data_IF_070276120228
#
_entry.id   IF_070276120228
#
_cell.length_a   1.000
_cell.length_b   1.000
_cell.length_c   1.000
_cell.angle_alpha   90.00
_cell.angle_beta   90.00
_cell.angle_gamma   90.00
#
_symmetry.space_group_name_H-M   'P 1'
#
loop_
_entity.id
_entity.type
_entity.pdbx_description
1 polymer ?
#
# COMPACT_ATOMS: atom_id res chain seq x y z
N UNK A 1 -20.79 8.87 1.85
CA UNK A 1 -20.40 7.39 0.64
C UNK A 1 -19.63 5.81 1.15
N UNK A 2 -19.41 5.35 1.59
CA UNK A 2 -18.57 4.21 1.56
C UNK A 2 -18.41 3.31 0.78
N UNK A 3 -17.05 3.23 0.49
CA UNK A 3 -16.81 2.43 -0.80
C UNK A 3 -15.43 1.64 -0.59
N UNK A 4 -15.09 0.49 -0.89
CA UNK A 4 -13.87 -0.41 -0.73
C UNK A 4 -12.80 -0.64 -1.98
N UNK A 5 -12.05 -0.66 -1.86
CA UNK A 5 -11.00 -0.51 -2.76
C UNK A 5 -9.69 -1.81 -2.66
N UNK A 6 -9.52 -2.03 -3.85
CA UNK A 6 -8.20 -3.19 -3.75
C UNK A 6 -6.98 -2.71 -4.37
N UNK A 7 -5.30 -1.99 -3.34
CA UNK A 7 -4.68 -1.59 -3.98
C UNK A 7 -3.69 -1.84 -3.94
N UNK A 8 -2.74 -1.98 -5.20
CA UNK A 8 -2.08 -2.36 -5.03
C UNK A 8 -0.70 -1.32 -6.03
N UNK A 9 0.41 -1.54 -4.93
CA UNK A 9 1.76 -0.69 -6.14
C UNK A 9 2.94 -1.10 -5.84
N UNK A 10 3.01 -1.79 -7.62
CA UNK A 10 4.53 -2.00 -7.72
C UNK A 10 5.72 -1.22 -8.79
N UNK A 11 6.45 -0.95 -7.74
CA UNK A 11 7.65 0.35 -8.26
C UNK A 11 8.63 -0.41 -9.39
N UNK A 12 8.50 0.21 -10.60
CA UNK A 12 9.46 0.15 -11.92
C UNK A 12 10.88 0.35 -11.61
N UNK A 13 11.43 -0.16 -11.70
CA UNK A 13 12.99 0.12 -11.55
C UNK A 13 13.74 0.21 -10.45
N UNK A 14 13.23 -0.24 -9.58
CA UNK A 14 13.11 -0.05 -8.54
C UNK A 14 14.73 -1.29 -7.60
N UNK A 15 14.85 -2.21 -8.75
CA UNK A 15 15.76 -3.70 -8.10
C UNK A 15 14.89 -4.22 -7.37
N UNK A 16 15.35 -5.47 -6.81
CA UNK A 16 14.77 -6.84 -6.35
C UNK A 16 14.21 -6.30 -4.68
N UNK A 17 14.34 -5.88 -4.25
CA UNK A 17 14.44 -5.39 -2.43
C UNK A 17 13.09 -4.14 -2.99
N UNK A 18 11.95 -4.36 -2.49
CA UNK A 18 10.98 -3.14 -2.64
C UNK A 18 10.35 -2.95 -1.46
N UNK A 19 10.50 -3.18 -0.64
CA UNK A 19 10.16 -3.03 0.97
C UNK A 19 9.90 -1.92 1.37
N UNK A 20 10.91 -0.92 1.02
CA UNK A 20 11.46 0.41 1.86
C UNK A 20 9.87 1.64 1.10
N UNK A 21 9.43 1.07 -0.15
CA UNK A 21 8.60 1.76 -1.34
C UNK A 21 6.79 1.27 0.00
N UNK A 22 7.48 -0.15 -0.16
CA UNK A 22 5.78 -0.62 0.84
C UNK A 22 5.70 -0.55 1.83
N UNK A 23 6.73 0.05 2.42
CA UNK A 23 6.72 0.85 3.89
C UNK A 23 6.10 2.09 3.78
N UNK A 24 6.68 3.04 2.97
CA UNK A 24 6.15 4.38 2.50
C UNK A 24 4.86 4.56 1.96
N UNK A 25 4.41 3.55 1.50
CA UNK A 25 2.88 3.48 0.92
C UNK A 25 1.82 3.37 2.27
N UNK A 26 2.25 2.50 2.74
CA UNK A 26 1.36 2.02 4.11
C UNK A 26 1.44 3.13 5.36
N UNK A 27 2.57 3.90 5.61
CA UNK A 27 2.84 5.18 5.98
C UNK A 27 1.30 6.39 6.12
N UNK A 28 1.42 6.74 4.29
CA UNK A 28 0.67 7.01 3.70
C UNK A 28 -1.11 6.72 3.84
N UNK A 29 -1.46 5.58 3.68
CA UNK A 29 -2.51 5.13 4.07
C UNK A 29 -2.83 5.24 5.33
N UNK A 30 -1.84 5.34 6.25
CA UNK A 30 -2.57 5.63 7.62
C UNK A 30 -2.41 7.39 8.24
N UNK A 31 -1.72 8.29 7.46
CA UNK A 31 -2.00 8.91 7.66
C UNK A 31 -3.18 9.96 6.85
N UNK A 32 -3.67 9.30 5.89
CA UNK A 32 -4.69 9.43 5.18
C UNK A 32 -6.23 9.48 5.91
N UNK A 33 -5.78 8.61 7.15
CA UNK A 33 -6.95 8.58 7.77
C UNK A 33 -7.69 7.09 7.73
N UNK A 34 -7.19 6.15 6.21
CA UNK A 34 -8.06 5.21 5.81
C UNK A 34 -7.91 4.16 6.87
N UNK A 35 -9.15 3.14 6.52
CA UNK A 35 -9.45 1.81 8.00
C UNK A 35 -8.58 1.01 6.19
N UNK A 36 -7.46 0.31 6.46
CA UNK A 36 -6.73 -0.54 5.53
C UNK A 36 -5.94 -1.90 6.45
N UNK A 37 -6.03 -2.63 5.07
CA UNK A 37 -5.42 -3.82 5.75
C UNK A 37 -4.54 -4.64 4.73
N UNK A 38 -3.09 -4.76 5.28
CA UNK A 38 -2.30 -4.75 4.60
C UNK A 38 -1.97 -6.61 4.24
N UNK A 39 -1.82 -7.16 3.50
CA UNK A 39 -1.66 -8.57 3.27
C UNK A 39 -0.39 -8.53 2.00
N UNK A 40 -0.23 -10.11 1.93
CA UNK A 40 1.14 -10.36 0.66
C UNK A 40 0.77 -10.20 -0.34
N UNK A 41 -0.20 -9.45 -1.17
CA UNK A 41 -0.27 -9.36 -2.64
C UNK A 41 -0.66 -7.79 -2.88
N UNK A 42 -1.02 -6.71 -1.75
CA UNK A 42 -1.78 -5.82 -1.73
C UNK A 42 -2.18 -4.98 -0.12
N UNK A 43 -3.06 -3.86 -0.55
CA UNK A 43 -3.72 -3.60 0.82
C UNK A 43 -5.62 -3.46 0.03
N UNK A 44 -6.60 -3.91 1.00
CA UNK A 44 -7.76 -3.27 1.18
C UNK A 44 -8.50 -2.61 2.23
#
# INVERSE_FOLDING_TARGET
MNVIMDLTVSPLGAGVSVSKYIAACHELIEEAGLSSNLHAYGTN
#
